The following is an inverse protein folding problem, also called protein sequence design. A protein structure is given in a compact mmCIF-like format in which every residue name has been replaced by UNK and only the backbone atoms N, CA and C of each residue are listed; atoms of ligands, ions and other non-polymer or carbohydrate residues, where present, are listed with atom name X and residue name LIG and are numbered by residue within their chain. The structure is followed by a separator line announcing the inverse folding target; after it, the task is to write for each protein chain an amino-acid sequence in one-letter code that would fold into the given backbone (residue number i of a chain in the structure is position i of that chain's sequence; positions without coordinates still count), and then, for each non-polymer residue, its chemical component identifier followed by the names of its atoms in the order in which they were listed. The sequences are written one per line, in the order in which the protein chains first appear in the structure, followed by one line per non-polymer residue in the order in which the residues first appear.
data_IF_849719549111
#
_entry.id   IF_849719549111
#
_cell.length_a   1.000
_cell.length_b   1.000
_cell.length_c   1.000
_cell.angle_alpha   90.00
_cell.angle_beta   90.00
_cell.angle_gamma   90.00
#
_symmetry.space_group_name_H-M   'P 1'
#
loop_
_entity.id
_entity.type
_entity.pdbx_description
1 polymer ?
#
# COMPACT_ATOMS: atom_id res chain seq x y z
N UNK A 1 65.38 18.95 18.66
CA UNK A 1 63.89 19.71 18.88
C UNK A 1 63.88 21.03 18.37
N UNK A 2 63.04 21.29 17.23
CA UNK A 2 62.91 22.69 16.69
C UNK A 2 61.78 22.19 15.54
N UNK A 3 60.46 21.71 16.02
CA UNK A 3 59.32 21.55 15.06
C UNK A 3 58.92 23.09 13.85
N UNK A 4 59.23 22.52 12.82
CA UNK A 4 58.82 23.57 11.64
C UNK A 4 56.94 23.20 11.46
N UNK A 5 55.97 23.65 11.58
CA UNK A 5 54.99 23.28 11.36
C UNK A 5 54.69 23.83 10.20
N UNK A 6 54.66 22.90 8.54
CA UNK A 6 54.14 23.30 7.75
C UNK A 6 52.65 23.46 7.32
N UNK A 7 52.19 24.59 7.10
CA UNK A 7 50.77 24.95 6.58
C UNK A 7 50.19 23.52 5.91
N UNK A 8 49.06 23.47 5.56
CA UNK A 8 48.64 22.67 5.02
C UNK A 8 47.21 23.61 4.08
N UNK A 9 47.22 23.54 2.94
CA UNK A 9 46.24 24.20 1.82
C UNK A 9 44.78 23.89 2.61
N UNK A 10 43.56 24.98 2.39
CA UNK A 10 42.09 24.72 2.83
C UNK A 10 41.73 24.51 1.52
N UNK A 11 41.18 22.99 1.09
CA UNK A 11 40.43 23.04 0.30
C UNK A 11 38.68 23.08 0.03
N UNK A 12 38.43 24.37 0.20
CA UNK A 12 37.10 24.57 0.71
C UNK A 12 36.11 23.29 -0.93
N UNK A 13 35.98 22.17 -0.91
CA UNK A 13 35.08 21.06 -1.43
C UNK A 13 33.68 21.81 -0.87
N UNK A 14 33.25 22.43 -1.83
CA UNK A 14 31.65 22.55 -2.20
C UNK A 14 30.93 21.32 -2.77
N UNK A 15 30.47 20.59 -1.32
CA UNK A 15 29.96 18.89 -1.26
C UNK A 15 29.08 19.04 -0.80
N UNK A 16 27.90 19.94 -0.96
CA UNK A 16 26.77 19.98 0.09
C UNK A 16 25.51 19.26 -0.58
N UNK A 17 25.40 19.40 -2.18
CA UNK A 17 24.35 18.90 -2.63
C UNK A 17 23.91 17.52 -3.44
N UNK A 18 24.58 16.47 -3.41
CA UNK A 18 24.63 15.28 -4.02
C UNK A 18 24.49 14.60 -2.88
N UNK A 19 24.86 14.42 -2.03
CA UNK A 19 25.02 13.20 -0.36
C UNK A 19 23.78 13.18 0.21
N UNK A 20 23.07 14.43 0.21
CA UNK A 20 21.69 14.44 1.20
C UNK A 20 20.37 13.92 -0.17
N UNK A 21 20.33 13.56 -1.10
CA UNK A 21 19.82 12.91 -2.25
C UNK A 21 19.99 11.68 -1.88
N UNK A 22 21.36 10.74 -1.97
CA UNK A 22 21.93 9.60 -1.90
C UNK A 22 21.21 9.01 -0.65
N UNK A 23 20.97 9.96 0.86
CA UNK A 23 20.61 9.73 1.77
C UNK A 23 19.11 9.40 2.22
N UNK A 24 18.48 10.13 1.40
CA UNK A 24 16.67 10.26 1.36
C UNK A 24 15.71 8.89 0.70
N UNK A 25 17.17 8.55 -0.74
CA UNK A 25 16.76 7.38 -1.14
C UNK A 25 17.07 5.84 -0.32
N UNK A 26 17.64 6.25 0.61
CA UNK A 26 17.97 5.01 1.52
C UNK A 26 16.75 4.55 2.13
N UNK A 27 15.84 6.07 2.78
CA UNK A 27 14.92 5.14 3.57
C UNK A 27 13.71 5.34 2.92
N UNK A 28 13.20 5.04 1.59
CA UNK A 28 12.41 4.96 0.70
C UNK A 28 12.23 3.59 -0.31
N UNK A 29 12.02 2.52 0.33
CA UNK A 29 12.09 1.60 -0.53
C UNK A 29 10.93 1.54 -1.40
N UNK A 30 11.58 2.43 -2.86
CA UNK A 30 11.17 2.58 -4.46
C UNK A 30 10.23 0.93 -4.88
N UNK A 31 9.45 0.73 -5.33
CA UNK A 31 9.04 -0.51 -6.27
C UNK A 31 8.86 -0.50 -7.89
N UNK A 32 9.12 -1.14 -8.59
CA UNK A 32 8.78 -1.15 -9.99
C UNK A 32 6.90 -1.51 -10.01
N UNK A 33 6.58 -0.21 -10.70
CA UNK A 33 5.22 -0.12 -10.96
C UNK A 33 4.90 -0.95 -12.36
N UNK A 34 4.36 -2.59 -12.55
CA UNK A 34 4.06 -3.06 -13.58
C UNK A 34 2.82 -2.84 -13.89
N UNK A 35 2.32 -1.70 -14.55
CA UNK A 35 1.20 -1.53 -15.61
C UNK A 35 0.78 -1.83 -17.09
N UNK A 36 1.00 -3.20 -17.01
CA UNK A 36 1.13 -4.11 -18.20
C UNK A 36 -0.13 -4.97 -18.60
N UNK A 37 -0.46 -4.93 -17.57
CA UNK A 37 -1.64 -6.13 -17.23
C UNK A 37 -3.43 -5.86 -17.76
N UNK A 38 -3.65 -4.68 -18.17
CA UNK A 38 -4.55 -3.90 -19.03
C UNK A 38 -4.41 -3.04 -20.39
N UNK A 39 -3.17 -3.73 -20.83
CA UNK A 39 -2.70 -3.04 -22.05
C UNK A 39 -3.28 -3.97 -23.16
N UNK A 40 -3.68 -3.28 -24.36
CA UNK A 40 -4.31 -3.98 -25.22
C UNK A 40 -2.90 -4.15 -26.14
N UNK A 41 -3.12 -5.22 -26.70
CA UNK A 41 -1.85 -6.00 -27.87
C UNK A 41 -0.95 -4.52 -28.85
N UNK A 42 -1.52 -3.81 -29.31
CA UNK A 42 -0.83 -2.68 -29.74
C UNK A 42 -0.09 -1.79 -28.53
N UNK A 43 -0.59 -1.54 -27.76
CA UNK A 43 -0.12 -0.63 -26.47
C UNK A 43 0.93 -1.14 -25.91
N UNK A 44 0.84 -2.72 -25.80
CA UNK A 44 1.90 -3.30 -25.04
C UNK A 44 3.10 -3.38 -26.08
N UNK A 45 3.00 -3.17 -27.36
CA UNK A 45 4.14 -3.19 -28.32
C UNK A 45 4.63 -2.05 -27.99
N UNK A 46 4.01 -1.11 -28.11
CA UNK A 46 4.13 0.62 -27.93
C UNK A 46 5.54 0.81 -26.56
N UNK A 47 4.66 -0.01 -25.39
CA UNK A 47 5.59 -0.03 -23.77
C UNK A 47 6.89 -0.63 -24.49
N UNK A 48 6.78 -1.94 -25.35
CA UNK A 48 7.58 -2.73 -24.79
C UNK A 48 9.03 -2.80 -26.03
N UNK A 49 8.51 -1.58 -27.03
CA UNK A 49 9.31 -0.32 -27.93
C UNK A 49 10.15 -0.10 -26.99
N UNK A 50 9.73 0.94 -26.31
CA UNK A 50 9.93 2.08 -25.62
C UNK A 50 10.80 1.53 -24.02
N UNK A 51 10.21 0.64 -23.78
CA UNK A 51 11.42 0.00 -22.49
C UNK A 51 12.35 -0.66 -22.94
N UNK A 52 12.58 -1.27 -24.38
CA UNK A 52 14.05 -1.74 -24.56
C UNK A 52 15.00 -1.13 -25.16
N UNK A 53 14.40 0.71 -25.82
CA UNK A 53 15.05 1.47 -26.18
C UNK A 53 15.64 2.12 -24.57
N UNK A 54 15.16 2.50 -23.68
CA UNK A 54 15.83 2.69 -22.30
C UNK A 54 16.65 1.80 -21.78
N UNK A 55 16.65 0.52 -21.72
CA UNK A 55 17.67 -0.76 -21.67
C UNK A 55 18.49 -0.50 -22.70
N UNK A 56 18.49 -0.19 -24.09
CA UNK A 56 19.82 -0.70 -24.77
C UNK A 56 21.18 0.65 -24.55
N UNK A 57 21.86 0.11 -23.63
CA UNK A 57 23.15 0.52 -23.44
C UNK A 57 23.32 1.19 -21.91
N UNK A 58 22.01 0.83 -21.64
CA UNK A 58 22.15 1.22 -19.72
C UNK A 58 23.20 0.60 -18.74
N UNK A 59 23.77 1.10 -18.32
CA UNK A 59 24.91 0.86 -17.31
C UNK A 59 24.51 -0.20 -16.39
N UNK A 60 23.54 -0.08 -15.89
CA UNK A 60 22.57 -0.68 -14.91
C UNK A 60 22.32 -2.00 -14.67
N UNK A 61 21.77 -1.94 -16.19
CA UNK A 61 20.91 -3.34 -16.84
C UNK A 61 22.10 -4.47 -17.83
N UNK A 62 23.15 -4.44 -17.38
CA UNK A 62 24.06 -5.20 -18.44
C UNK A 62 24.09 -6.62 -18.57
N UNK A 63 22.91 -6.72 -18.15
CA UNK A 63 22.73 -8.45 -18.37
C UNK A 63 20.38 -8.48 -18.21
N UNK A 64 20.49 -8.04 -18.81
CA UNK A 64 18.74 -8.27 -18.67
C UNK A 64 18.31 -9.40 -18.96
N UNK A 65 17.72 -10.09 -18.01
CA UNK A 65 16.47 -11.27 -18.18
C UNK A 65 15.04 -10.85 -18.07
N UNK A 66 14.28 -11.76 -18.82
CA UNK A 66 14.96 -11.71 -20.33
C UNK A 66 15.97 -10.94 -20.81
N UNK A 67 16.40 -12.04 -21.97
CA UNK A 67 17.13 -10.83 -22.68
C UNK A 67 16.29 -9.74 -23.94
N UNK A 68 17.09 -8.52 -23.98
CA UNK A 68 16.62 -7.66 -25.02
C UNK A 68 16.14 -8.05 -26.46
N UNK A 69 17.11 -9.13 -26.57
CA UNK A 69 16.22 -9.66 -28.00
C UNK A 69 15.38 -10.71 -28.00
N UNK A 70 15.44 -11.44 -26.91
CA UNK A 70 14.14 -12.23 -26.91
C UNK A 70 13.01 -11.61 -26.50
N UNK A 71 12.59 -10.20 -25.93
CA UNK A 71 11.48 -9.10 -25.80
C UNK A 71 11.69 -8.84 -27.55
N UNK A 72 12.55 -8.71 -28.13
CA UNK A 72 12.21 -7.93 -29.18
C UNK A 72 11.65 -8.61 -30.31
N UNK A 73 12.41 -10.02 -29.93
CA UNK A 73 11.92 -10.93 -31.10
C UNK A 73 10.28 -11.48 -30.74
N UNK A 74 10.00 -11.76 -29.82
CA UNK A 74 8.87 -11.86 -29.14
C UNK A 74 7.41 -10.96 -29.22
N UNK A 75 7.79 -9.46 -29.36
CA UNK A 75 7.31 -7.90 -29.92
C UNK A 75 7.09 -8.25 -31.22
N UNK A 76 7.95 -7.88 -31.87
CA UNK A 76 7.70 -8.73 -33.29
C UNK A 76 7.14 -9.97 -34.11
N UNK A 77 7.02 -10.69 -33.20
CA UNK A 77 5.93 -11.88 -33.73
C UNK A 77 4.15 -11.46 -32.85
N UNK A 78 4.45 -10.73 -32.03
CA UNK A 78 3.22 -10.15 -31.30
C UNK A 78 2.55 -9.06 -32.45
N UNK A 79 3.23 -8.38 -33.20
CA UNK A 79 3.02 -7.30 -34.02
C UNK A 79 2.40 -7.94 -35.66
N UNK A 80 2.98 -9.22 -35.46
CA UNK A 80 2.72 -9.90 -37.12
C UNK A 80 1.34 -10.82 -36.17
N UNK A 81 1.41 -10.33 -35.61
CA UNK A 81 0.06 -11.48 -34.75
C UNK A 81 -1.39 -10.42 -34.94
N UNK A 82 -0.98 -9.58 -34.84
CA UNK A 82 -1.62 -8.53 -34.26
C UNK A 82 -2.40 -8.00 -35.94
N UNK A 83 -1.25 -7.69 -37.04
CA UNK A 83 -2.01 -8.02 -38.59
C UNK A 83 -2.47 -8.71 -39.35
N UNK A 84 -2.11 -9.91 -38.29
CA UNK A 84 -2.70 -11.01 -39.33
C UNK A 84 -4.40 -11.65 -38.53
N UNK A 85 -4.47 -10.80 -37.11
CA UNK A 85 -5.75 -10.95 -36.58
C UNK A 85 -6.41 -9.78 -36.70
N UNK A 86 -6.83 -8.96 -37.83
CA UNK A 86 -7.45 -7.79 -38.06
C UNK A 86 -8.41 -8.25 -38.88
N UNK A 87 -8.35 -8.64 -40.05
CA UNK A 87 -9.21 -9.77 -40.71
C UNK A 87 -9.42 -11.17 -40.82
N UNK A 88 -8.77 -11.54 -39.84
CA UNK A 88 -8.42 -12.78 -39.37
C UNK A 88 -9.27 -13.42 -38.72
N UNK A 89 -9.15 -14.77 -38.66
CA UNK A 89 -10.27 -16.13 -37.94
C UNK A 89 -10.47 -15.68 -36.11
N UNK A 90 -11.17 -16.88 -35.89
CA UNK A 90 -11.08 -16.54 -34.56
C UNK A 90 -9.61 -17.90 -33.79
N UNK A 91 -8.98 -18.34 -34.50
CA UNK A 91 -7.87 -18.88 -34.27
C UNK A 91 -6.55 -17.63 -34.07
N UNK A 92 -6.65 -16.95 -35.17
CA UNK A 92 -5.60 -15.71 -35.08
C UNK A 92 -6.04 -15.02 -34.17
N UNK A 93 -6.95 -14.35 -33.88
CA UNK A 93 -7.17 -13.76 -32.18
C UNK A 93 -7.08 -14.63 -30.74
N UNK A 94 -7.14 -15.86 -30.73
CA UNK A 94 -6.11 -16.30 -30.36
C UNK A 94 -5.03 -16.54 -29.89
N UNK A 95 -4.10 -16.85 -31.06
CA UNK A 95 -2.43 -16.75 -31.06
C UNK A 95 -2.37 -15.20 -30.59
N UNK A 96 -2.59 -14.62 -31.18
CA UNK A 96 -2.30 -12.97 -30.90
C UNK A 96 -2.29 -12.57 -29.67
N UNK A 97 -3.54 -13.32 -29.01
CA UNK A 97 -4.01 -13.37 -27.09
C UNK A 97 -2.85 -13.68 -26.33
N UNK A 98 -2.58 -15.02 -26.82
CA UNK A 98 -1.77 -16.19 -26.14
C UNK A 98 -0.37 -15.30 -26.52
N UNK A 99 0.50 -14.83 -27.86
CA UNK A 99 1.85 -14.18 -28.05
C UNK A 99 1.64 -12.69 -26.54
N UNK A 100 0.49 -12.18 -26.26
CA UNK A 100 0.44 -10.64 -25.89
C UNK A 100 0.42 -11.68 -24.34
N UNK A 101 0.03 -12.42 -24.19
CA UNK A 101 -0.07 -12.78 -22.64
C UNK A 101 1.24 -13.35 -22.21
N UNK A 102 2.30 -14.14 -22.90
CA UNK A 102 3.76 -14.37 -23.09
C UNK A 102 4.21 -13.42 -23.28
N UNK A 103 4.37 -12.17 -23.55
CA UNK A 103 5.01 -10.95 -23.72
C UNK A 103 4.97 -10.48 -22.42
N UNK A 104 3.46 -10.21 -22.11
CA UNK A 104 3.10 -9.61 -20.30
C UNK A 104 3.76 -9.96 -19.28
N UNK A 105 4.17 -11.98 -19.37
CA UNK A 105 4.97 -12.07 -18.51
C UNK A 105 6.56 -12.38 -18.94
N UNK A 106 6.73 -11.91 -19.83
CA UNK A 106 8.41 -12.16 -20.14
C UNK A 106 9.24 -10.51 -19.55
N UNK A 107 7.47 -9.66 -19.76
CA UNK A 107 7.76 -8.21 -18.85
C UNK A 107 8.03 -7.98 -17.48
N UNK A 108 6.88 -9.11 -17.08
CA UNK A 108 6.96 -9.12 -15.57
C UNK A 108 8.49 -10.05 -15.09
N UNK A 109 9.00 -10.53 -15.39
CA UNK A 109 10.40 -11.45 -15.36
C UNK A 109 11.28 -9.95 -15.32
N UNK A 110 11.15 -9.32 -16.63
CA UNK A 110 12.07 -8.47 -16.60
C UNK A 110 12.35 -7.09 -15.37
N UNK A 111 10.53 -6.74 -15.42
CA UNK A 111 10.65 -6.00 -14.05
C UNK A 111 11.01 -6.24 -12.50
N UNK A 112 10.81 -8.12 -12.28
CA UNK A 112 11.37 -8.53 -10.90
C UNK A 112 13.29 -8.57 -11.62
N UNK A 113 13.72 -8.10 -12.44
CA UNK A 113 15.07 -8.50 -12.20
C UNK A 113 15.55 -6.76 -12.56
N UNK A 114 14.85 -5.50 -12.78
CA UNK A 114 15.03 -4.64 -12.66
C UNK A 114 14.51 -3.93 -11.05
N UNK A 115 13.71 -4.19 -10.48
CA UNK A 115 13.53 -4.38 -9.36
C UNK A 115 14.75 -5.06 -8.07
N UNK A 116 15.23 -6.15 -8.72
CA UNK A 116 16.92 -6.59 -8.00
C UNK A 116 17.55 -6.06 -8.14
N UNK A 117 18.20 -5.13 -9.50
CA UNK A 117 19.00 -4.54 -9.78
C UNK A 117 18.69 -3.49 -8.81
N UNK A 118 17.98 -2.58 -8.70
CA UNK A 118 17.84 -1.21 -8.34
C UNK A 118 17.91 -1.04 -6.61
N UNK A 119 17.48 -2.49 -5.78
CA UNK A 119 17.45 -2.41 -4.53
C UNK A 119 16.95 -1.30 -3.75
N UNK A 120 15.61 -0.91 -4.31
CA UNK A 120 15.00 0.30 -3.99
C UNK A 120 15.67 1.46 -4.03
N UNK A 121 16.58 2.11 -5.35
CA UNK A 121 16.80 3.07 -5.75
C UNK A 121 15.16 3.58 -7.23
N UNK A 122 14.94 4.48 -6.73
CA UNK A 122 14.01 5.08 -7.60
C UNK A 122 14.69 5.66 -9.18
N UNK A 123 16.08 5.65 -9.20
CA UNK A 123 16.16 6.57 -10.20
C UNK A 123 16.92 5.07 -11.13
N UNK A 124 17.24 4.11 -10.53
CA UNK A 124 17.82 3.14 -11.44
C UNK A 124 16.75 2.38 -11.66
N UNK A 125 15.65 2.49 -11.13
CA UNK A 125 14.09 2.10 -11.54
C UNK A 125 13.80 2.70 -13.12
N UNK A 126 13.80 4.10 -12.53
CA UNK A 126 13.45 5.23 -13.44
C UNK A 126 14.39 4.89 -15.22
N UNK A 127 15.25 4.40 -14.59
CA UNK A 127 16.40 4.39 -16.25
C UNK A 127 15.85 3.41 -16.69
N UNK A 128 14.94 2.39 -16.42
CA UNK A 128 15.02 1.55 -17.00
C UNK A 128 13.32 1.14 -18.24
N UNK A 129 13.15 2.80 -17.91
CA UNK A 129 11.70 2.76 -18.45
C UNK A 129 10.35 2.27 -17.53
N UNK A 130 10.65 1.79 -16.60
CA UNK A 130 9.71 1.87 -15.75
C UNK A 130 8.88 2.87 -14.71
N UNK A 131 8.08 2.68 -14.50
CA UNK A 131 7.14 3.44 -13.64
C UNK A 131 7.55 3.18 -12.33
N UNK A 132 7.82 4.35 -11.06
CA UNK A 132 7.59 3.72 -9.81
C UNK A 132 6.72 3.57 -9.34
N UNK A 133 6.17 2.55 -8.65
CA UNK A 133 4.55 2.53 -7.83
C UNK A 133 4.50 3.37 -6.60
N UNK A 134 3.67 3.64 -6.41
CA UNK A 134 3.09 4.94 -5.62
C UNK A 134 3.24 4.08 -4.40
N UNK A 135 4.21 4.69 -3.44
CA UNK A 135 4.13 4.06 -1.94
C UNK A 135 2.98 4.30 -1.53
N UNK A 136 1.94 3.96 -0.83
CA UNK A 136 1.18 4.03 0.13
C UNK A 136 1.94 4.90 1.76
N UNK A 137 1.47 5.96 1.53
CA UNK A 137 2.00 6.62 3.06
C UNK A 137 1.61 5.61 4.58
N UNK A 138 2.21 5.80 5.41
CA UNK A 138 2.12 4.95 6.83
C UNK A 138 1.05 5.72 7.13
N UNK A 139 -0.21 4.55 7.68
CA UNK A 139 -1.69 5.29 7.92
C UNK A 139 -1.27 5.85 9.16
N UNK A 140 -1.22 6.49 9.60
CA UNK A 140 -1.09 7.16 11.21
C UNK A 140 -1.60 5.99 12.18
N UNK A 141 -1.29 6.23 13.45
CA UNK A 141 -1.99 5.44 14.70
C UNK A 141 -3.61 5.47 14.43
N UNK A 142 -4.54 4.73 14.83
CA UNK A 142 -5.92 5.05 15.57
C UNK A 142 -5.49 5.36 16.86
N UNK A 143 -6.39 6.93 16.91
CA UNK A 143 -6.54 7.93 18.16
C UNK A 143 -7.61 6.90 18.63
N UNK A 144 -7.56 6.92 20.24
CA UNK A 144 -8.89 5.97 20.89
C UNK A 144 -10.15 7.12 20.71
N UNK A 145 -11.03 6.24 20.74
CA UNK A 145 -12.48 6.93 20.37
C UNK A 145 -12.62 7.87 21.98
N UNK A 146 -13.06 8.70 21.82
CA UNK A 146 -13.22 10.22 22.92
C UNK A 146 -14.72 10.32 23.26
N UNK A 147 -15.00 10.78 24.76
CA UNK A 147 -16.29 11.35 25.02
C UNK A 147 -17.53 10.05 24.63
N UNK A 148 -17.37 8.79 25.07
CA UNK A 148 -18.37 7.91 24.95
C UNK A 148 -19.20 8.25 25.88
N UNK A 149 -20.49 8.29 25.49
CA UNK A 149 -21.80 8.52 26.11
C UNK A 149 -22.82 7.52 26.07
N UNK A 150 -23.13 6.98 27.14
CA UNK A 150 -24.77 6.25 26.85
C UNK A 150 -26.10 7.05 27.72
N UNK A 151 -26.73 7.39 26.64
CA UNK A 151 -28.03 7.67 26.80
C UNK A 151 -29.12 6.74 26.69
N UNK A 152 -30.44 7.00 27.72
CA UNK A 152 -31.72 6.24 27.37
C UNK A 152 -32.02 6.60 26.16
N UNK A 153 -32.74 5.62 25.28
CA UNK A 153 -33.83 6.19 24.19
C UNK A 153 -35.44 5.95 24.83
N UNK A 154 -36.17 6.41 23.85
CA UNK A 154 -37.75 6.56 24.26
C UNK A 154 -38.56 5.29 23.73
N UNK A 155 -37.26 4.15 23.75
CA UNK A 155 -37.84 2.58 24.27
C UNK A 155 -37.03 1.85 25.22
N UNK A 156 -38.14 0.94 26.17
CA UNK A 156 -37.37 0.25 26.93
C UNK A 156 -36.52 -0.60 26.75
N UNK A 157 -35.66 -0.81 27.23
CA UNK A 157 -34.51 -2.02 27.08
C UNK A 157 -33.42 -2.10 26.12
N UNK A 158 -33.47 -0.30 25.69
CA UNK A 158 -32.23 0.29 24.78
C UNK A 158 -31.35 1.37 25.08
N UNK A 159 -30.95 1.11 25.05
CA UNK A 159 -29.12 2.06 25.55
C UNK A 159 -28.96 2.74 23.84
N UNK A 160 -28.51 3.88 23.85
CA UNK A 160 -28.13 4.33 22.56
C UNK A 160 -26.12 4.68 23.12
N UNK A 161 -25.53 4.71 22.47
CA UNK A 161 -24.17 4.90 22.48
C UNK A 161 -23.80 5.78 21.34
N UNK A 162 -23.44 6.89 22.00
CA UNK A 162 -22.60 7.64 21.26
C UNK A 162 -21.35 8.29 21.32
N UNK A 163 -20.35 8.36 20.38
CA UNK A 163 -18.63 8.86 20.23
C UNK A 163 -18.28 9.28 19.44
N UNK A 164 -17.13 10.42 19.90
CA UNK A 164 -16.11 11.20 18.60
C UNK A 164 -15.92 10.05 17.55
N UNK A 165 -15.56 10.65 16.25
CA UNK A 165 -15.56 10.16 15.21
C UNK A 165 -14.20 9.90 15.11
N UNK A 166 -13.42 8.71 14.98
CA UNK A 166 -12.08 8.42 14.69
C UNK A 166 -11.57 8.57 13.13
N UNK A 167 -10.66 9.54 12.78
CA UNK A 167 -10.20 9.57 11.60
C UNK A 167 -9.42 8.40 10.95
N UNK A 168 -9.44 8.02 9.88
CA UNK A 168 -9.22 6.61 9.59
C UNK A 168 -9.73 5.29 9.94
N UNK A 169 -10.71 5.33 10.67
CA UNK A 169 -11.49 4.49 11.47
C UNK A 169 -12.14 3.36 10.74
N UNK A 170 -12.02 2.19 10.07
CA UNK A 170 -13.49 1.48 9.40
C UNK A 170 -14.30 1.30 9.90
N UNK A 171 -14.39 0.09 11.53
CA UNK A 171 -14.90 0.19 12.17
C UNK A 171 -14.80 0.38 13.86
N UNK A 172 -16.00 0.46 14.62
CA UNK A 172 -16.25 0.59 16.03
C UNK A 172 -16.65 -0.94 16.60
N UNK A 173 -15.62 -1.64 17.67
CA UNK A 173 -15.68 -2.67 18.35
C UNK A 173 -16.52 -1.97 19.69
N UNK A 174 -17.24 -2.67 20.07
CA UNK A 174 -18.14 -1.98 21.56
C UNK A 174 -18.20 -3.38 22.64
N UNK A 175 -18.04 -3.81 23.91
CA UNK A 175 -17.93 -3.80 24.48
C UNK A 175 -18.63 -4.06 25.77
N UNK A 176 -19.18 -4.66 26.33
CA UNK A 176 -20.13 -4.44 27.22
C UNK A 176 -19.73 -5.45 28.41
N UNK A 177 -19.43 -5.21 29.80
CA UNK A 177 -19.41 -5.91 31.47
C UNK A 177 -20.42 -5.21 32.03
N UNK A 178 -20.88 -6.52 33.19
CA UNK A 178 -21.82 -6.30 34.30
C UNK A 178 -20.62 -5.69 35.62
N UNK A 179 -19.30 -6.00 35.49
CA UNK A 179 -18.76 -5.46 36.34
C UNK A 179 -17.22 -4.58 35.72
N UNK A 180 -17.27 -3.07 36.43
CA UNK A 180 -15.92 -2.70 35.94
C UNK A 180 -14.59 -3.49 35.90
N UNK A 181 -14.46 -4.17 37.42
CA UNK A 181 -13.02 -4.93 37.98
C UNK A 181 -12.67 -5.73 36.85
N UNK A 182 -13.80 -6.45 36.06
CA UNK A 182 -13.15 -7.33 35.21
C UNK A 182 -12.27 -7.64 33.99
N UNK A 183 -11.43 -8.08 34.24
CA UNK A 183 -9.91 -7.88 32.84
C UNK A 183 -11.09 -7.58 31.69
N UNK A 184 -10.62 -7.30 30.66
CA UNK A 184 -10.78 -6.91 29.36
C UNK A 184 -11.07 -8.20 28.57
N UNK A 185 -10.19 -9.14 28.84
CA UNK A 185 -10.44 -10.31 28.32
C UNK A 185 -11.91 -10.89 28.48
N UNK A 186 -12.30 -10.79 29.62
CA UNK A 186 -13.78 -10.89 29.81
C UNK A 186 -15.14 -10.27 29.80
N UNK A 187 -14.60 -9.23 28.83
CA UNK A 187 -15.60 -8.17 28.23
C UNK A 187 -16.32 -8.95 27.31
N UNK A 188 -17.66 -8.54 27.10
CA UNK A 188 -18.16 -9.34 26.12
C UNK A 188 -18.59 -8.10 25.11
N UNK A 189 -17.97 -8.62 23.25
CA UNK A 189 -18.77 -7.56 22.43
C UNK A 189 -19.85 -7.75 21.66
N UNK A 190 -20.16 -7.24 21.82
CA UNK A 190 -22.14 -6.56 21.81
C UNK A 190 -22.36 -5.85 20.41
N UNK A 191 -20.97 -5.49 19.90
CA UNK A 191 -21.65 -4.48 18.88
C UNK A 191 -20.16 -4.21 17.97
N UNK A 192 -20.78 -4.60 15.90
CA UNK A 192 -19.48 -3.86 15.20
C UNK A 192 -20.47 -3.35 14.82
N UNK A 193 -19.64 -1.65 14.39
CA UNK A 193 -20.53 -0.67 13.42
C UNK A 193 -19.50 0.15 12.51
N UNK A 194 -19.63 0.51 11.71
CA UNK A 194 -18.89 1.78 10.83
C UNK A 194 -19.48 2.70 11.17
N UNK A 195 -20.68 3.40 12.13
CA UNK A 195 -20.97 4.41 12.33
C UNK A 195 -20.15 5.11 14.04
N UNK A 196 -20.51 6.01 14.46
CA UNK A 196 -20.12 6.42 15.78
C UNK A 196 -20.93 6.50 16.47
N UNK A 197 -21.59 5.43 16.83
CA UNK A 197 -22.57 5.44 17.08
C UNK A 197 -23.29 3.57 17.17
N UNK A 198 -23.86 3.32 18.72
CA UNK A 198 -24.45 1.95 18.32
C UNK A 198 -25.62 1.97 19.10
N UNK A 199 -26.84 1.08 18.89
CA UNK A 199 -27.67 0.79 19.51
C UNK A 199 -28.06 -0.74 20.59
N UNK A 200 -27.57 -0.48 21.35
CA UNK A 200 -28.03 -1.70 22.26
C UNK A 200 -29.42 -2.59 22.61
N UNK A 201 -29.83 -3.56 22.26
CA UNK A 201 -31.34 -4.17 22.82
C UNK A 201 -31.07 -4.90 23.80
N UNK A 202 -32.54 -5.31 24.81
CA UNK A 202 -32.54 -6.93 25.79
C UNK A 202 -31.45 -7.00 26.71
N UNK A 203 -31.53 -5.10 27.09
CA UNK A 203 -30.90 -5.64 28.38
C UNK A 203 -31.92 -5.71 29.90
N UNK A 204 -31.13 -6.00 30.94
CA UNK A 204 -31.41 -6.37 32.03
C UNK A 204 -32.31 -5.47 32.71
N UNK A 205 -33.11 -5.03 33.67
CA UNK A 205 -33.30 -3.73 33.60
C UNK A 205 -32.77 -3.86 35.42
N UNK A 206 -32.71 -2.70 35.65
CA UNK A 206 -31.81 -2.45 37.04
C UNK A 206 -30.13 -3.04 37.00
N UNK A 207 -29.90 -3.42 35.94
CA UNK A 207 -28.42 -3.84 35.69
C UNK A 207 -28.03 -2.80 35.19
N UNK A 208 -26.64 -2.68 36.00
CA UNK A 208 -26.01 -1.58 35.70
C UNK A 208 -24.52 -2.07 34.51
N UNK A 209 -24.95 -1.83 33.36
CA UNK A 209 -23.75 -1.86 32.25
C UNK A 209 -22.57 -1.00 32.09
N UNK A 210 -21.46 -1.52 32.01
CA UNK A 210 -20.04 -1.04 31.47
C UNK A 210 -20.08 -1.11 29.97
N UNK A 211 -19.91 0.08 29.29
CA UNK A 211 -19.13 -0.15 27.80
C UNK A 211 -17.90 0.54 27.63
N UNK A 212 -16.71 -0.01 26.92
CA UNK A 212 -15.89 0.66 25.97
C UNK A 212 -15.88 0.50 24.91
N UNK A 213 -15.32 1.30 24.09
CA UNK A 213 -15.56 1.31 22.80
C UNK A 213 -14.28 1.43 22.25
N UNK A 214 -13.54 0.44 21.21
CA UNK A 214 -12.31 0.59 20.43
C UNK A 214 -12.75 0.89 19.18
N UNK A 215 -11.60 1.68 18.55
CA UNK A 215 -11.84 2.42 16.78
C UNK A 215 -10.85 0.57 15.95
N UNK A 216 -11.02 0.29 15.46
CA UNK A 216 -10.75 -0.68 14.35
C UNK A 216 -10.55 -0.54 13.31
N UNK A 217 -9.08 0.24 12.61
CA UNK A 217 -8.97 0.33 11.00
C UNK A 217 -8.23 -1.28 10.08
N UNK A 218 -7.61 -1.14 9.52
CA UNK A 218 -7.37 -1.90 8.28
C UNK A 218 -6.22 -2.59 8.63
N UNK A 219 -5.68 -2.05 9.60
CA UNK A 219 -3.83 -3.04 9.82
C UNK A 219 -4.01 -2.81 11.68
N UNK A 220 -4.09 -1.51 12.40
CA UNK A 220 -4.71 -1.51 13.54
C UNK A 220 -5.72 -1.60 14.32
N UNK A 221 -5.36 -1.59 15.95
CA UNK A 221 -7.06 -1.28 16.53
C UNK A 221 -6.40 0.10 17.58
N UNK A 222 -6.96 0.93 17.98
CA UNK A 222 -6.34 1.54 18.95
C UNK A 222 -6.71 1.30 20.29
N UNK A 223 -6.44 1.69 21.44
CA UNK A 223 -6.95 1.66 22.92
C UNK A 223 -8.47 1.36 22.84
N UNK A 224 -8.68 1.40 24.12
CA UNK A 224 -9.94 1.77 24.31
C UNK A 224 -10.54 2.62 24.98
N UNK A 225 -11.74 3.21 25.08
CA UNK A 225 -12.13 4.86 25.16
C UNK A 225 -12.09 4.98 26.94
N UNK A 226 -12.95 5.51 27.41
CA UNK A 226 -13.29 5.60 29.24
C UNK A 226 -14.27 4.91 29.48
N UNK A 227 -14.62 4.09 30.54
CA UNK A 227 -15.80 3.43 29.88
C UNK A 227 -16.91 4.41 30.40
N UNK A 228 -17.95 3.91 29.84
CA UNK A 228 -19.36 4.64 29.94
C UNK A 228 -20.28 3.69 30.84
N UNK A 229 -20.72 3.98 32.06
CA UNK A 229 -21.98 3.30 33.09
C UNK A 229 -23.26 3.91 32.83
N UNK A 230 -24.45 2.96 32.78
CA UNK A 230 -25.38 3.78 32.64
C UNK A 230 -26.51 2.61 32.87
N UNK A 231 -27.35 2.23 34.16
CA UNK A 231 -28.32 1.67 34.65
C UNK A 231 -29.58 1.29 33.72
N UNK A 232 -29.44 -0.12 32.97
CA UNK A 232 -30.74 -0.39 31.95
C UNK A 232 -32.32 -0.21 32.96
N UNK A 233 -32.84 0.51 32.16
CA UNK A 233 -34.36 1.22 32.44
C UNK A 233 -35.61 0.60 31.95
#
# INVERSE_FOLDING_TARGET
MRNRFAALPVLSGNCGGNVANAFINQIIMYKVKMSVARLNPTALIDFTEKLIARMTGNANFADPQPSLADLTAKKDELDALVIAADDGTRQDRFDRNQAATELKDMIRVLANYVSMVAAGDGSIILSSGFKIRNTSEPVPPLSVPQSLKAMYTDHRGMIELDWARVENALNYQVLMSTDPALPLSDWTAVALTSRSKAEISNLNRGQTYWFKVQAVGRTDKSGFSDPAEIMAA
#
